data_IF_628040834518
#
_entry.id   IF_628040834518
#
_cell.length_a   1.000
_cell.length_b   1.000
_cell.length_c   1.000
_cell.angle_alpha   90.00
_cell.angle_beta   90.00
_cell.angle_gamma   90.00
#
_symmetry.space_group_name_H-M   'P 1'
#
loop_
_entity.id
_entity.type
_entity.pdbx_description
1 polymer ?
#
# COMPACT_ATOMS: atom_id res chain seq x y z
N UNK A 1 11.60 10.87 10.47
CA UNK A 1 10.90 10.98 8.87
C UNK A 1 9.61 9.96 8.78
N UNK A 2 8.89 10.44 8.16
CA UNK A 2 7.67 9.76 7.47
C UNK A 2 7.85 8.61 6.72
N UNK A 3 7.74 7.91 7.17
CA UNK A 3 7.56 6.70 6.29
C UNK A 3 6.19 6.02 5.51
N UNK A 4 5.61 7.27 5.55
CA UNK A 4 4.07 7.20 4.23
C UNK A 4 4.33 6.41 2.53
N UNK A 5 3.71 5.76 2.44
CA UNK A 5 3.98 5.38 0.83
C UNK A 5 2.86 6.76 0.20
N UNK A 6 2.86 6.80 -0.99
CA UNK A 6 2.03 7.77 -1.70
C UNK A 6 1.02 7.00 -2.38
N UNK A 7 -0.47 7.65 -2.78
CA UNK A 7 -1.80 6.93 -3.94
C UNK A 7 -1.19 6.18 -4.29
N UNK A 8 0.14 6.76 -5.04
CA UNK A 8 1.06 6.08 -6.77
C UNK A 8 1.72 4.92 -5.91
N UNK A 9 2.26 4.93 -5.04
CA UNK A 9 2.96 4.23 -4.61
C UNK A 9 2.41 2.66 -4.07
N UNK A 10 1.27 2.86 -3.28
CA UNK A 10 0.44 2.24 -3.36
C UNK A 10 -0.31 1.29 -4.12
N UNK A 11 -0.72 2.03 -5.18
CA UNK A 11 -1.46 1.28 -6.75
C UNK A 11 -0.25 0.35 -7.56
N UNK A 12 1.12 1.60 -7.35
CA UNK A 12 2.12 0.37 -8.08
C UNK A 12 2.11 -1.01 -7.43
N UNK A 13 2.14 -0.72 -6.12
CA UNK A 13 2.40 -1.96 -5.50
C UNK A 13 1.76 -2.94 -5.59
N UNK A 14 0.06 -2.83 -5.45
CA UNK A 14 -0.69 -3.33 -5.55
C UNK A 14 -0.72 -4.31 -7.14
N UNK A 15 -0.57 -3.43 -7.92
CA UNK A 15 -0.33 -3.57 -9.63
C UNK A 15 1.00 -4.83 -9.94
N UNK A 16 1.73 -4.32 -8.85
CA UNK A 16 3.09 -5.56 -9.23
C UNK A 16 2.32 -6.77 -8.76
N UNK A 17 2.25 -6.84 -7.70
CA UNK A 17 1.69 -8.37 -6.79
C UNK A 17 0.46 -8.97 -7.35
N UNK A 18 -0.71 -8.16 -8.64
CA UNK A 18 -1.62 -8.46 -8.64
C UNK A 18 -2.98 -8.63 -7.43
N UNK A 19 -2.70 -8.07 -6.36
CA UNK A 19 -3.90 -7.65 -5.76
C UNK A 19 -4.82 -6.76 -5.39
N UNK A 20 -6.15 -6.99 -5.32
CA UNK A 20 -7.20 -6.27 -5.27
C UNK A 20 -6.81 -5.75 -4.15
N UNK A 21 -7.73 -4.21 -4.15
CA UNK A 21 -8.22 -2.90 -2.94
C UNK A 21 -8.31 -4.60 -1.76
N UNK A 22 -9.49 -5.05 -1.95
CA UNK A 22 -10.05 -5.67 -0.87
C UNK A 22 -9.07 -6.51 -0.32
N UNK A 23 -8.00 -7.42 -0.74
CA UNK A 23 -6.93 -7.91 -0.70
C UNK A 23 -5.91 -7.05 0.22
N UNK A 24 -5.84 -5.58 -0.06
CA UNK A 24 -4.76 -5.12 0.60
C UNK A 24 -5.08 -4.88 2.20
N UNK A 25 -6.88 -4.09 1.66
CA UNK A 25 -7.59 -3.82 2.75
C UNK A 25 -7.51 -4.79 3.80
N UNK A 26 -7.87 -6.01 4.08
CA UNK A 26 -7.98 -7.33 4.52
C UNK A 26 -6.59 -7.70 4.95
N UNK A 27 -5.31 -7.66 4.35
CA UNK A 27 -4.42 -7.65 4.41
C UNK A 27 -3.92 -6.90 5.65
N UNK A 28 -4.14 -5.70 5.67
CA UNK A 28 -3.82 -4.54 6.91
C UNK A 28 -4.36 -4.27 8.16
N UNK A 29 -5.93 -4.99 8.00
CA UNK A 29 -7.07 -4.99 9.28
C UNK A 29 -7.47 -3.61 8.60
N UNK A 30 -7.52 -3.15 7.79
CA UNK A 30 -8.57 -2.19 7.56
C UNK A 30 -9.79 -2.16 6.73
N UNK A 31 -10.57 -0.81 6.53
CA UNK A 31 -11.71 -1.00 5.68
C UNK A 31 -11.40 -0.84 4.14
N UNK A 32 -12.07 -1.50 3.07
CA UNK A 32 -12.08 -0.97 1.89
C UNK A 32 -11.98 0.24 1.77
N UNK A 33 -13.20 1.35 2.18
CA UNK A 33 -13.12 2.35 1.86
C UNK A 33 -11.71 3.58 2.06
N UNK A 34 -11.14 3.12 3.17
CA UNK A 34 -9.97 3.83 3.73
C UNK A 34 -8.79 3.53 2.54
N UNK A 35 -8.59 2.13 1.97
CA UNK A 35 -8.13 2.22 0.66
C UNK A 35 -8.27 2.72 -0.50
N UNK A 36 -9.29 2.75 -0.60
CA UNK A 36 -10.21 3.22 -1.95
C UNK A 36 -10.27 5.18 -1.50
N UNK A 37 -10.23 5.60 -0.72
CA UNK A 37 -9.97 6.62 -0.33
C UNK A 37 -8.29 7.66 -0.77
N UNK A 38 -7.48 6.37 -0.26
CA UNK A 38 -6.21 6.95 0.21
C UNK A 38 -5.73 7.27 -1.03
N UNK A 39 -6.32 5.52 -2.13
CA UNK A 39 -5.06 5.74 -3.48
C UNK A 39 -6.62 6.83 -3.99
N UNK A 40 -7.37 7.29 -4.33
CA UNK A 40 -8.06 8.52 -4.84
C UNK A 40 -7.29 9.73 -4.38
N UNK A 41 -6.31 9.85 -3.07
CA UNK A 41 -5.97 10.88 -2.78
C UNK A 41 -6.84 11.82 -2.28
N UNK A 42 -7.99 11.35 -1.62
CA UNK A 42 -9.03 11.95 -0.91
C UNK A 42 -8.73 11.70 0.37
N UNK A 43 -7.91 10.74 1.13
CA UNK A 43 -7.96 11.29 2.38
C UNK A 43 -6.72 10.41 3.00
N UNK A 44 -5.46 10.69 3.92
CA UNK A 44 -4.60 10.29 4.31
C UNK A 44 -4.99 9.30 5.76
N UNK A 45 -4.95 8.08 5.53
CA UNK A 45 -5.20 7.62 6.82
C UNK A 45 -4.36 7.52 8.09
N UNK A 46 -5.26 7.49 8.95
CA UNK A 46 -4.19 7.90 10.22
C UNK A 46 -2.61 6.86 10.60
N UNK A 47 -2.06 7.31 11.35
CA UNK A 47 -0.81 6.84 11.09
C UNK A 47 -0.61 4.75 11.47
N UNK A 48 -1.35 5.11 11.85
CA UNK A 48 -1.29 3.08 12.13
C UNK A 48 -2.08 1.97 10.97
N UNK A 49 -3.09 2.85 10.60
CA UNK A 49 -3.90 2.26 9.57
C UNK A 49 -2.50 2.53 8.13
N UNK A 50 -1.97 3.75 7.41
CA UNK A 50 -1.09 4.25 7.34
C UNK A 50 0.29 2.59 7.43
N UNK A 51 0.62 2.43 8.45
CA UNK A 51 1.84 1.58 8.51
C UNK A 51 1.49 -0.14 8.42
N UNK A 52 -0.08 -0.36 8.68
CA UNK A 52 -0.28 -1.33 8.72
C UNK A 52 -0.48 -1.82 7.13
N UNK A 53 -0.85 -0.75 6.05
CA UNK A 53 -1.18 -0.87 4.65
C UNK A 53 0.56 -0.92 4.30
N UNK A 54 1.37 -0.32 4.77
CA UNK A 54 2.46 -0.37 3.87
C UNK A 54 3.31 -1.59 5.07
N UNK A 55 3.30 -2.33 5.95
CA UNK A 55 3.35 -3.48 6.19
C UNK A 55 2.99 -4.75 5.35
N UNK A 56 1.72 -4.59 5.25
CA UNK A 56 1.09 -5.87 4.24
C UNK A 56 1.75 -5.98 2.94
N UNK A 57 2.28 -4.48 2.24
CA UNK A 57 2.92 -4.73 1.33
C UNK A 57 4.19 -5.28 1.43
N UNK A 58 4.46 -4.73 2.49
CA UNK A 58 6.46 -4.69 2.46
C UNK A 58 6.44 -6.51 2.73
N UNK A 59 5.47 -7.30 3.54
CA UNK A 59 5.52 -8.40 3.91
C UNK A 59 5.49 -8.94 2.59
N UNK A 60 5.05 -8.41 1.37
CA UNK A 60 5.00 -9.75 0.27
C UNK A 60 6.15 -8.98 -0.87
N UNK A 61 7.10 -8.21 -0.20
CA UNK A 61 8.16 -8.42 -1.21
C UNK A 61 8.27 -7.13 -1.36
N UNK A 62 7.60 -5.95 -1.37
CA UNK A 62 7.68 -4.63 -2.16
C UNK A 62 8.42 -3.57 -1.11
N UNK A 63 9.55 -3.13 -1.41
CA UNK A 63 10.59 -2.42 -1.12
C UNK A 63 10.03 -0.77 -1.57
N UNK A 64 9.45 0.35 -0.59
CA UNK A 64 9.16 1.67 -0.97
C UNK A 64 10.40 2.06 -1.11
N UNK A 65 11.09 2.95 -2.13
CA UNK A 65 12.05 4.01 -2.35
C UNK A 65 11.59 5.55 -2.48
N UNK A 66 12.25 6.34 -2.64
CA UNK A 66 11.59 7.79 -2.55
C UNK A 66 10.44 8.32 -3.37
N UNK A 67 10.73 7.96 -4.46
CA UNK A 67 9.45 8.23 -5.77
C UNK A 67 8.98 6.63 -6.12
N UNK A 68 9.11 5.91 -5.50
CA UNK A 68 8.44 4.59 -6.47
C UNK A 68 8.69 3.27 -5.72
N UNK A 69 8.87 1.74 -6.41
CA UNK A 69 8.68 0.65 -5.66
C UNK A 69 9.85 -0.06 -6.60
N UNK A 70 10.00 -1.06 -5.48
CA UNK A 70 10.90 -2.93 -5.98
C UNK A 70 10.05 -3.34 -5.60
N UNK A 71 9.73 -4.73 -6.15
CA UNK A 71 9.13 -5.59 -5.60
C UNK A 71 9.76 -6.95 -5.77
N UNK A 72 9.50 -7.91 -5.92
CA UNK A 72 9.58 -9.45 -6.39
C UNK A 72 9.98 -9.74 -7.52
N UNK A 73 10.72 -10.35 -8.44
CA UNK A 73 11.05 -10.57 -9.51
C UNK A 73 10.11 -11.79 -9.90
N UNK A 74 9.01 -11.68 -11.36
CA UNK A 74 8.54 -12.98 -11.62
C UNK A 74 9.64 -14.01 -12.05
N UNK A 75 9.26 -15.08 -11.41
CA UNK A 75 10.36 -16.33 -11.52
C UNK A 75 9.80 -17.13 -12.83
#
# INVERSE_FOLDING_TARGET
MAHFMTPEQCRAARGWLDVSQTDLAQAGGVSLSTVRDFEKGRRVPIGNNMNALRAALESKGIKFTENGITGPLAS
#
